data_IF_046106397946
#
_entry.id   IF_046106397946
#
_cell.length_a   1.000
_cell.length_b   1.000
_cell.length_c   1.000
_cell.angle_alpha   90.00
_cell.angle_beta   90.00
_cell.angle_gamma   90.00
#
_symmetry.space_group_name_H-M   'P 1'
#
loop_
_entity.id
_entity.type
_entity.pdbx_description
1 polymer ?
#
# COMPACT_ATOMS: atom_id res chain seq x y z
N UNK A 1 12.25 11.88 -27.13
CA UNK A 1 11.08 13.01 -27.56
C UNK A 1 9.95 11.94 -27.31
N UNK A 2 8.90 12.71 -27.09
CA UNK A 2 7.16 11.69 -26.47
C UNK A 2 6.76 11.31 -28.01
N UNK A 3 6.57 10.26 -27.90
CA UNK A 3 5.37 9.76 -29.06
C UNK A 3 4.37 9.75 -29.38
N UNK A 4 3.63 10.12 -28.07
CA UNK A 4 2.22 10.18 -27.72
C UNK A 4 1.94 11.66 -27.28
N UNK A 5 0.58 12.02 -27.56
CA UNK A 5 -0.06 13.52 -27.73
C UNK A 5 -0.93 13.50 -25.81
N UNK A 6 -0.42 14.45 -25.33
CA UNK A 6 -2.09 14.32 -23.87
C UNK A 6 -3.46 14.07 -24.66
N UNK A 7 -3.78 14.68 -25.69
CA UNK A 7 -5.10 13.87 -26.43
C UNK A 7 -5.03 12.25 -26.54
N UNK A 8 -3.99 11.74 -26.81
CA UNK A 8 -3.87 10.14 -26.84
C UNK A 8 -4.28 9.50 -25.03
N UNK A 9 -3.64 10.23 -24.10
CA UNK A 9 -4.03 9.74 -22.67
C UNK A 9 -4.98 9.97 -22.47
N UNK A 10 -5.84 11.43 -22.52
CA UNK A 10 -7.08 11.12 -22.60
C UNK A 10 -8.49 10.22 -23.24
N UNK A 11 -7.74 10.02 -24.24
CA UNK A 11 -8.71 9.45 -24.75
C UNK A 11 -8.69 7.76 -23.79
N UNK A 12 -7.12 7.49 -23.96
CA UNK A 12 -7.31 5.83 -23.22
C UNK A 12 -7.81 6.07 -21.78
N UNK A 13 -7.28 6.92 -21.01
CA UNK A 13 -8.29 7.03 -19.88
C UNK A 13 -10.09 7.11 -19.87
N UNK A 14 -10.62 7.69 -20.88
CA UNK A 14 -11.85 7.96 -21.15
C UNK A 14 -12.37 6.44 -21.58
N UNK A 15 -12.02 5.81 -22.47
CA UNK A 15 -12.48 4.38 -22.77
C UNK A 15 -12.51 3.52 -21.87
N UNK A 16 -11.15 3.72 -20.86
CA UNK A 16 -11.09 3.04 -19.62
C UNK A 16 -12.39 3.59 -18.52
N UNK A 17 -12.21 4.23 -17.96
CA UNK A 17 -13.99 4.98 -17.53
C UNK A 17 -15.34 4.22 -18.04
N UNK A 18 -15.27 4.79 -19.55
CA UNK A 18 -16.74 4.63 -19.76
C UNK A 18 -16.94 3.39 -20.68
N UNK A 19 -16.06 2.47 -20.17
CA UNK A 19 -16.33 1.08 -20.97
C UNK A 19 -16.27 1.04 -22.73
N UNK A 20 -16.42 2.29 -23.51
CA UNK A 20 -17.22 1.61 -24.91
C UNK A 20 -16.95 3.33 -25.50
N UNK A 21 -16.57 3.16 -26.48
CA UNK A 21 -16.03 3.93 -27.76
C UNK A 21 -16.79 5.24 -28.08
N UNK A 22 -18.65 4.94 -27.81
CA UNK A 22 -19.57 5.94 -28.10
C UNK A 22 -19.60 6.99 -26.96
N UNK A 23 -19.12 6.60 -25.77
CA UNK A 23 -19.38 6.99 -24.04
C UNK A 23 -18.45 7.38 -24.23
N UNK A 24 -17.10 7.41 -24.47
CA UNK A 24 -15.60 7.67 -24.05
C UNK A 24 -15.57 9.03 -25.08
N UNK A 25 -16.19 8.97 -26.24
CA UNK A 25 -16.09 9.98 -27.65
C UNK A 25 -16.86 11.35 -26.78
N UNK A 26 -18.44 10.85 -26.29
CA UNK A 26 -19.36 11.78 -25.88
C UNK A 26 -18.92 12.44 -24.55
N UNK A 27 -18.23 11.82 -23.84
CA UNK A 27 -17.19 12.56 -22.53
C UNK A 27 -16.28 13.41 -22.85
N UNK A 28 -15.67 13.40 -24.15
CA UNK A 28 -14.25 14.28 -24.20
C UNK A 28 -14.74 14.97 -25.44
N UNK A 29 -16.10 15.65 -25.78
CA UNK A 29 -16.70 15.86 -26.89
C UNK A 29 -16.31 15.79 -28.34
N UNK A 30 -16.00 14.48 -28.51
CA UNK A 30 -15.49 13.86 -29.81
C UNK A 30 -16.77 13.21 -30.80
N UNK A 31 -16.62 13.34 -31.88
CA UNK A 31 -17.19 11.91 -32.48
C UNK A 31 -16.27 10.87 -32.17
N UNK A 32 -17.52 9.43 -32.19
CA UNK A 32 -16.66 8.60 -32.28
C UNK A 32 -15.84 7.79 -33.23
N UNK A 33 -15.51 8.44 -34.63
CA UNK A 33 -15.18 7.81 -35.71
C UNK A 33 -13.43 8.95 -35.02
N UNK A 34 -13.57 10.11 -34.77
CA UNK A 34 -12.64 10.94 -34.02
C UNK A 34 -11.85 10.11 -32.98
N UNK A 35 -12.70 9.78 -32.21
CA UNK A 35 -11.82 8.56 -31.11
C UNK A 35 -11.74 7.51 -31.55
N UNK A 36 -12.08 6.78 -32.35
CA UNK A 36 -11.49 5.50 -33.05
C UNK A 36 -10.54 5.78 -33.56
N UNK A 37 -10.20 7.32 -34.60
CA UNK A 37 -8.72 7.53 -35.54
C UNK A 37 -7.96 8.13 -34.30
N UNK A 38 -7.88 8.78 -33.69
CA UNK A 38 -7.13 8.50 -32.26
C UNK A 38 -6.43 7.85 -31.52
N UNK A 39 -7.23 6.28 -31.24
CA UNK A 39 -6.87 5.07 -30.71
C UNK A 39 -5.84 4.62 -31.65
N UNK A 40 -6.35 4.46 -33.29
CA UNK A 40 -5.62 4.23 -34.23
C UNK A 40 -3.84 4.78 -34.39
N UNK A 41 -4.24 6.08 -34.35
CA UNK A 41 -2.77 6.64 -34.34
C UNK A 41 -1.95 6.48 -33.26
N UNK A 42 -2.40 6.22 -31.85
CA UNK A 42 -1.72 6.06 -30.84
C UNK A 42 -1.17 5.00 -30.40
N UNK A 43 -1.91 3.93 -31.03
CA UNK A 43 -1.22 2.60 -31.27
C UNK A 43 -0.22 2.37 -32.32
N UNK A 44 -0.52 2.59 -33.73
CA UNK A 44 -0.04 2.76 -34.94
C UNK A 44 1.39 3.46 -34.06
N UNK A 45 1.83 4.61 -33.34
CA UNK A 45 2.81 5.32 -32.90
C UNK A 45 3.82 4.42 -31.56
N UNK A 46 3.04 3.48 -31.00
CA UNK A 46 4.21 3.01 -29.83
C UNK A 46 3.77 1.62 -30.85
N UNK A 47 3.73 1.07 -31.95
CA UNK A 47 3.55 -0.08 -31.85
C UNK A 47 3.06 -1.80 -31.82
N UNK A 48 2.17 -0.84 -30.86
CA UNK A 48 1.36 -1.91 -29.46
C UNK A 48 -0.34 -1.59 -29.77
N UNK A 49 -1.34 -2.85 -29.69
CA UNK A 49 -2.42 -2.97 -29.40
C UNK A 49 -2.50 -2.06 -28.15
N UNK A 50 -3.17 -1.27 -27.96
CA UNK A 50 -3.46 -0.75 -26.55
C UNK A 50 -5.34 -1.12 -26.29
N UNK A 51 -6.04 -1.89 -26.79
CA UNK A 51 -7.39 -2.30 -26.73
C UNK A 51 -7.76 -3.58 -27.58
N UNK A 52 -8.37 -4.71 -27.13
CA UNK A 52 -8.95 -5.23 -27.66
C UNK A 52 -10.46 -5.49 -27.62
N UNK A 53 -11.03 -5.93 -28.46
CA UNK A 53 -12.44 -6.29 -29.13
C UNK A 53 -12.82 -7.88 -28.57
N UNK A 54 -13.91 -7.83 -27.11
CA UNK A 54 -14.26 -8.70 -27.24
C UNK A 54 -16.00 -8.37 -26.91
N UNK A 55 -16.22 -9.16 -28.34
CA UNK A 55 -17.82 -9.05 -28.43
C UNK A 55 -18.40 -7.55 -28.82
N UNK A 56 -19.30 -7.05 -28.47
CA UNK A 56 -19.48 -5.64 -28.65
C UNK A 56 -18.87 -4.52 -27.68
N UNK A 57 -17.69 -5.04 -26.79
CA UNK A 57 -16.91 -3.89 -25.94
C UNK A 57 -15.87 -3.86 -26.24
N UNK A 58 -14.94 -2.66 -26.22
CA UNK A 58 -13.41 -2.44 -26.10
C UNK A 58 -13.16 -2.68 -24.78
N UNK A 59 -11.71 -3.32 -24.40
CA UNK A 59 -11.27 -3.88 -23.70
C UNK A 59 -9.98 -3.60 -23.38
N UNK A 60 -9.30 -3.14 -22.67
CA UNK A 60 -7.63 -2.32 -22.59
C UNK A 60 -7.02 -4.05 -22.68
N UNK A 61 -6.19 -3.97 -23.28
CA UNK A 61 -4.78 -5.19 -23.34
C UNK A 61 -4.17 -4.74 -21.92
N UNK A 62 -3.01 -5.74 -21.74
CA UNK A 62 -1.79 -5.23 -20.94
C UNK A 62 -1.48 -4.11 -20.97
N UNK A 63 -0.72 -3.77 -22.33
CA UNK A 63 -0.06 -2.63 -23.00
C UNK A 63 -1.06 -1.42 -22.71
N UNK A 64 -2.46 -1.28 -22.71
CA UNK A 64 -3.25 -0.55 -22.61
C UNK A 64 -3.65 -0.13 -21.01
N UNK A 65 -3.51 -1.29 -20.07
CA UNK A 65 -3.67 -0.68 -18.30
C UNK A 65 -2.85 -0.26 -18.24
N UNK A 66 -1.24 -0.32 -18.69
CA UNK A 66 0.07 -0.03 -18.17
C UNK A 66 0.06 1.84 -19.00
N UNK A 67 -0.53 1.77 -20.14
CA UNK A 67 -0.55 3.46 -20.57
C UNK A 67 -1.76 4.41 -20.13
N UNK A 68 -2.65 3.26 -19.67
CA UNK A 68 -4.22 4.46 -18.57
C UNK A 68 -3.62 4.42 -17.46
N UNK A 69 -2.92 3.66 -16.77
CA UNK A 69 -2.34 3.95 -15.07
C UNK A 69 -1.59 5.28 -15.28
N UNK A 70 -0.30 5.29 -16.41
CA UNK A 70 0.19 6.42 -16.37
C UNK A 70 -0.22 7.74 -17.13
N UNK A 71 -1.55 7.23 -17.76
CA UNK A 71 -1.99 8.77 -18.24
C UNK A 71 -2.92 9.27 -17.12
N UNK A 72 -3.17 8.43 -15.77
CA UNK A 72 -4.00 9.51 -14.57
C UNK A 72 -2.54 10.54 -14.28
N UNK A 73 -1.80 10.16 -14.01
CA UNK A 73 -0.28 10.55 -13.33
C UNK A 73 -0.25 12.01 -14.45
N UNK A 74 -0.02 11.39 -15.54
CA UNK A 74 0.62 12.49 -16.36
C UNK A 74 -0.64 13.38 -16.81
N UNK A 75 -2.06 13.58 -16.62
CA UNK A 75 -3.12 14.04 -16.82
C UNK A 75 -3.19 15.09 -15.57
N UNK A 76 -3.17 14.65 -14.61
CA UNK A 76 -2.69 14.98 -13.44
C UNK A 76 -1.97 16.34 -13.30
N UNK A 77 -0.56 15.80 -13.14
CA UNK A 77 0.37 17.16 -13.04
C UNK A 77 -0.01 18.27 -14.18
N UNK A 78 -0.28 17.81 -15.42
CA UNK A 78 -0.68 18.80 -16.54
C UNK A 78 -1.72 19.73 -16.23
N UNK A 79 -2.79 18.87 -15.42
CA UNK A 79 -3.93 20.25 -15.19
C UNK A 79 -3.82 20.88 -13.93
N UNK A 80 -2.98 20.25 -12.94
CA UNK A 80 -2.14 20.95 -11.71
C UNK A 80 -1.56 22.18 -12.16
N UNK A 81 -0.06 21.98 -12.96
CA UNK A 81 0.17 22.61 -13.99
C UNK A 81 -0.33 23.96 -14.74
N UNK A 82 -1.43 23.82 -15.65
CA UNK A 82 -2.41 24.72 -16.22
C UNK A 82 -3.19 25.50 -15.08
N UNK A 83 -3.76 24.53 -13.66
CA UNK A 83 -4.44 25.48 -12.94
C UNK A 83 -3.89 26.92 -11.99
N UNK A 84 -2.51 26.16 -11.77
CA UNK A 84 -1.39 27.01 -11.43
C UNK A 84 -1.58 28.00 -11.97
N UNK A 85 -1.02 28.03 -13.22
CA UNK A 85 -0.67 29.13 -14.15
C UNK A 85 -1.57 30.26 -14.40
N UNK A 86 -2.74 29.53 -14.71
CA UNK A 86 -4.36 30.25 -14.86
C UNK A 86 -5.03 31.33 -13.95
N UNK A 87 -3.94 31.48 -12.49
CA UNK A 87 -4.11 32.22 -11.52
C UNK A 87 -5.40 31.79 -11.37
N UNK A 88 -6.40 30.94 -10.78
CA UNK A 88 -8.19 30.45 -10.38
C UNK A 88 -7.47 29.46 -8.88
N UNK A 89 -6.17 29.95 -8.19
CA UNK A 89 -5.81 29.95 -7.11
C UNK A 89 -5.63 31.14 -6.34
N UNK A 90 -6.75 31.58 -5.49
CA UNK A 90 -7.52 32.24 -4.66
C UNK A 90 -7.15 31.48 -3.48
N UNK A 91 -6.73 29.86 -3.52
CA UNK A 91 -6.25 29.00 -2.93
C UNK A 91 -5.36 28.54 -2.73
N UNK A 92 -4.29 28.57 -1.85
CA UNK A 92 -2.64 28.02 -2.06
C UNK A 92 -2.93 26.47 -2.91
N UNK A 93 -1.75 26.38 -3.73
CA UNK A 93 -2.13 25.20 -4.53
C UNK A 93 -2.25 24.08 -3.36
N UNK A 94 -3.06 23.54 -3.03
CA UNK A 94 -3.43 21.88 -2.43
C UNK A 94 -2.31 20.85 -2.58
N UNK A 95 -1.79 21.00 -1.71
CA UNK A 95 -0.59 19.53 -1.58
C UNK A 95 -1.34 18.18 -1.51
N UNK A 96 -1.17 17.47 -2.75
CA UNK A 96 -2.17 15.71 -2.04
C UNK A 96 -0.12 15.20 -1.94
N UNK A 97 -0.46 14.43 -0.42
CA UNK A 97 0.56 13.52 0.03
C UNK A 97 -0.35 11.98 0.11
N UNK A 98 0.07 11.37 -0.90
CA UNK A 98 -0.01 10.08 -1.31
C UNK A 98 0.26 9.01 0.06
N UNK A 99 -0.25 8.56 0.93
CA UNK A 99 0.28 7.42 1.89
C UNK A 99 0.38 6.10 1.84
N UNK A 100 1.69 4.90 1.27
CA UNK A 100 1.11 3.84 1.05
C UNK A 100 1.37 3.41 3.06
N UNK A 101 0.21 2.38 3.48
CA UNK A 101 0.50 1.65 4.50
C UNK A 101 0.65 0.21 4.12
N UNK A 102 1.34 -0.34 4.31
CA UNK A 102 1.86 -1.60 3.73
C UNK A 102 1.42 -2.70 5.17
N UNK A 103 0.38 -2.15 6.21
CA UNK A 103 0.04 -2.63 7.85
C UNK A 103 -1.24 -2.17 7.23
N UNK A 104 -2.86 -2.43 7.36
CA UNK A 104 -3.88 -2.13 7.31
C UNK A 104 -4.14 -1.62 8.62
N UNK A 105 -3.48 -2.01 9.85
CA UNK A 105 -3.90 -1.61 11.32
C UNK A 105 -3.62 0.14 11.96
N UNK A 106 -2.32 0.27 11.15
CA UNK A 106 -2.10 1.33 10.90
C UNK A 106 -3.29 2.69 10.76
N UNK A 107 -4.61 2.63 10.06
CA UNK A 107 -5.66 2.99 10.44
C UNK A 107 -6.57 3.48 11.42
N UNK A 108 -6.02 2.59 12.17
CA UNK A 108 -6.68 3.00 13.44
C UNK A 108 -5.81 3.86 14.43
N UNK A 109 -4.80 4.26 14.54
CA UNK A 109 -3.88 5.98 14.84
C UNK A 109 -3.81 7.03 14.11
N UNK A 110 -3.30 6.91 12.31
CA UNK A 110 -3.05 7.40 11.02
C UNK A 110 -3.99 8.98 11.00
N UNK A 111 -5.36 8.20 11.53
CA UNK A 111 -6.65 9.10 10.77
C UNK A 111 -6.57 10.51 11.93
N UNK A 112 -6.17 9.95 13.40
CA UNK A 112 -5.92 11.11 14.67
C UNK A 112 -4.45 11.91 14.48
N UNK A 113 -3.50 11.19 13.85
CA UNK A 113 -2.31 12.02 13.52
C UNK A 113 -3.11 13.14 11.99
N UNK A 114 -3.12 12.64 11.21
CA UNK A 114 -4.14 13.44 10.01
C UNK A 114 -4.47 14.72 10.47
N UNK A 115 -5.49 14.09 11.37
CA UNK A 115 -6.48 15.68 11.92
C UNK A 115 -5.39 16.81 12.65
N UNK A 116 -4.67 15.69 13.31
CA UNK A 116 -3.31 17.31 13.88
C UNK A 116 -2.52 17.92 12.47
N UNK A 117 -2.08 17.18 11.66
CA UNK A 117 -1.51 17.49 10.89
C UNK A 117 -2.73 18.58 9.65
N UNK A 118 -3.85 18.51 9.76
CA UNK A 118 -4.57 19.57 8.99
C UNK A 118 -5.02 20.44 9.43
N UNK A 119 -5.03 20.10 10.96
CA UNK A 119 -4.75 21.93 11.89
C UNK A 119 -3.67 22.68 11.46
N UNK A 120 -2.60 22.41 11.50
CA UNK A 120 -1.11 22.90 11.15
C UNK A 120 -1.25 23.25 9.29
N UNK A 121 -1.17 22.59 8.84
CA UNK A 121 -1.31 22.89 7.16
C UNK A 121 -2.68 22.34 6.51
N UNK A 122 -3.30 23.45 6.20
CA UNK A 122 -4.82 23.16 6.24
C UNK A 122 -5.51 23.14 4.70
N UNK A 123 -3.87 23.19 4.36
CA UNK A 123 -4.65 23.12 2.48
C UNK A 123 -3.42 21.42 1.95
N UNK A 124 -3.54 20.83 3.13
CA UNK A 124 -2.25 19.81 2.80
C UNK A 124 -3.73 19.02 3.04
N UNK A 125 -3.73 17.80 1.69
CA UNK A 125 -4.79 16.37 1.39
C UNK A 125 -3.94 14.63 1.43
N UNK A 126 -4.65 14.29 1.90
CA UNK A 126 -3.81 13.10 2.00
C UNK A 126 -4.80 11.78 1.28
N UNK A 127 -4.14 11.39 0.30
CA UNK A 127 -4.66 9.93 -0.42
C UNK A 127 -4.00 8.46 -0.08
N UNK A 128 -5.05 7.52 0.44
CA UNK A 128 -4.70 6.33 0.54
C UNK A 128 -4.26 4.91 -0.89
N UNK A 129 -3.02 4.86 -0.60
CA UNK A 129 -2.64 4.06 -1.75
C UNK A 129 -2.25 2.34 -0.80
N UNK A 130 -3.71 1.90 -1.38
CA UNK A 130 -3.82 0.22 -0.95
C UNK A 130 -3.51 -0.79 -2.12
N UNK A 131 -3.23 -0.34 -2.69
CA UNK A 131 -2.75 -1.18 -3.92
C UNK A 131 -1.18 -1.72 -3.55
N UNK A 132 -0.83 -3.23 -2.98
CA UNK A 132 -0.04 -3.56 -2.27
C UNK A 132 0.75 -4.43 -2.97
N UNK A 133 0.62 -4.38 -4.23
CA UNK A 133 1.22 -5.56 -5.30
C UNK A 133 3.02 -5.39 -5.08
N UNK A 134 3.63 -4.19 -4.62
CA UNK A 134 5.07 -3.96 -4.39
C UNK A 134 5.49 -3.61 -3.43
N UNK A 135 6.42 -4.50 -3.08
CA UNK A 135 7.51 -3.90 -1.99
C UNK A 135 7.30 -2.44 -1.26
N UNK A 136 7.63 -1.96 0.23
CA UNK A 136 7.33 -0.98 -0.05
C UNK A 136 8.23 0.12 -0.34
N UNK A 137 9.60 -0.55 -0.35
CA UNK A 137 11.03 0.45 -0.37
C UNK A 137 10.56 0.54 -2.51
N UNK A 138 10.19 -0.29 -3.21
CA UNK A 138 10.18 0.00 -4.59
C UNK A 138 9.04 0.53 -4.68
N UNK A 139 7.78 1.06 -4.11
CA UNK A 139 6.45 2.07 -4.06
C UNK A 139 6.98 3.01 -4.46
N UNK A 140 7.91 3.23 -2.88
CA UNK A 140 8.39 4.37 -2.41
C UNK A 140 9.40 5.61 -3.75
N UNK A 141 9.99 4.07 -4.49
CA UNK A 141 11.40 4.49 -5.15
C UNK A 141 11.08 4.99 -6.56
N UNK A 142 9.77 4.37 -7.14
CA UNK A 142 8.94 4.43 -8.40
C UNK A 142 8.37 5.52 -8.33
N UNK A 143 7.40 6.17 -6.97
CA UNK A 143 6.52 7.20 -6.90
C UNK A 143 5.38 6.92 -6.81
N UNK A 144 4.93 5.59 -6.40
CA UNK A 144 3.30 5.26 -6.17
C UNK A 144 2.64 6.06 -5.44
N UNK A 145 3.34 5.93 -4.31
CA UNK A 145 3.86 6.62 -2.81
C UNK A 145 4.79 7.54 -2.42
N UNK A 146 4.21 8.71 -1.76
CA UNK A 146 5.03 9.86 -1.42
C UNK A 146 5.72 9.88 0.08
N UNK A 147 4.70 8.53 0.89
CA UNK A 147 5.41 8.50 2.26
C UNK A 147 4.90 7.09 2.12
N UNK A 148 5.67 5.87 2.89
CA UNK A 148 5.55 4.64 2.88
C UNK A 148 4.86 4.30 4.27
N UNK A 149 4.54 3.33 5.15
CA UNK A 149 4.58 3.38 6.36
C UNK A 149 4.51 1.67 6.54
N UNK A 150 5.79 1.36 6.65
CA UNK A 150 5.85 -0.13 6.55
C UNK A 150 7.02 -0.69 8.12
N UNK A 151 6.54 -2.16 8.11
CA UNK A 151 7.60 -2.22 9.09
C UNK A 151 8.82 -2.98 8.98
N UNK A 152 9.99 -3.10 8.91
CA UNK A 152 11.08 -3.87 8.88
C UNK A 152 12.45 -2.63 8.89
N UNK A 153 13.49 -3.56 8.97
CA UNK A 153 14.78 -2.60 9.13
C UNK A 153 14.92 -2.30 7.40
N UNK A 154 15.60 -1.11 7.34
CA UNK A 154 15.34 -0.24 5.58
C UNK A 154 16.85 0.45 5.86
N UNK A 155 17.85 0.36 4.76
CA UNK A 155 19.28 0.92 4.62
C UNK A 155 19.02 1.97 3.63
N UNK A 156 18.71 3.10 4.52
CA UNK A 156 18.60 4.55 3.60
C UNK A 156 19.60 4.24 2.49
N UNK A 157 18.93 3.71 1.13
CA UNK A 157 19.31 3.99 -0.46
C UNK A 157 18.70 5.29 -1.05
N UNK A 158 17.77 4.66 -1.44
CA UNK A 158 16.86 6.26 -2.54
C UNK A 158 15.76 6.94 -1.79
N UNK A 159 16.05 6.46 -0.34
CA UNK A 159 14.62 7.07 0.51
C UNK A 159 15.42 7.77 1.51
N UNK A 160 14.50 8.51 2.48
CA UNK A 160 15.08 8.59 4.03
C UNK A 160 14.49 7.86 4.83
N UNK A 161 15.03 7.11 5.87
CA UNK A 161 13.59 6.62 6.77
C UNK A 161 13.82 7.27 8.19
N UNK A 162 12.60 7.26 8.71
CA UNK A 162 11.95 7.80 9.64
C UNK A 162 11.70 6.76 10.59
N UNK A 163 12.10 6.10 11.46
CA UNK A 163 11.71 5.42 12.63
C UNK A 163 10.56 5.73 13.99
N UNK A 164 9.83 4.92 13.25
CA UNK A 164 8.31 4.69 14.11
C UNK A 164 8.11 5.03 15.75
N UNK A 165 8.99 3.62 15.77
CA UNK A 165 8.49 2.97 17.16
C UNK A 165 8.89 1.80 16.53
N UNK A 166 9.23 0.98 17.57
CA UNK A 166 9.70 -0.64 18.21
C UNK A 166 8.99 -1.32 18.07
N UNK A 167 8.48 -2.50 17.83
CA UNK A 167 7.80 -3.59 18.08
C UNK A 167 8.06 -4.94 17.86
N UNK A 168 7.50 -6.42 17.92
CA UNK A 168 7.70 -7.06 18.00
C UNK A 168 6.87 -8.57 17.51
N UNK A 169 7.40 -9.49 16.81
CA UNK A 169 6.17 -10.45 16.42
C UNK A 169 5.80 -11.29 17.23
N UNK A 170 4.77 -11.59 17.19
CA UNK A 170 4.05 -12.47 18.26
C UNK A 170 3.09 -13.75 17.52
N UNK A 171 3.21 -14.75 17.94
CA UNK A 171 2.52 -15.88 17.93
C UNK A 171 0.94 -15.80 18.31
N UNK A 172 -0.18 -15.85 17.86
CA UNK A 172 -1.72 -15.85 18.42
C UNK A 172 -2.28 -17.18 17.59
N UNK A 173 -3.12 -17.30 18.71
CA UNK A 173 -4.39 -18.22 18.45
C UNK A 173 -5.76 -17.73 19.04
N UNK A 174 -6.36 -18.79 19.04
CA UNK A 174 -7.80 -18.48 19.50
C UNK A 174 -7.64 -18.95 21.14
N UNK A 175 -8.62 -18.66 22.55
CA UNK A 175 -8.40 -18.75 23.38
C UNK A 175 -8.45 -20.32 23.63
N UNK A 176 -9.26 -21.14 23.26
CA UNK A 176 -9.49 -22.63 23.64
C UNK A 176 -8.12 -23.50 22.95
N UNK A 177 -7.31 -23.22 22.53
CA UNK A 177 -6.39 -23.80 21.80
C UNK A 177 -4.83 -23.63 22.85
N UNK A 178 -4.39 -24.86 22.67
CA UNK A 178 -2.78 -25.22 24.11
C UNK A 178 -2.07 -24.14 23.46
N UNK A 179 -1.43 -23.49 24.11
CA UNK A 179 0.33 -22.80 24.36
C UNK A 179 1.15 -23.58 24.64
N UNK A 180 2.53 -23.42 24.07
CA UNK A 180 3.41 -23.65 25.26
C UNK A 180 3.48 -23.06 26.39
N UNK A 181 3.81 -24.35 27.36
CA UNK A 181 4.30 -23.61 28.95
C UNK A 181 5.64 -23.11 29.03
N UNK A 182 6.69 -22.92 28.04
CA UNK A 182 7.99 -22.41 27.82
C UNK A 182 7.83 -20.53 27.76
N UNK A 183 5.95 -20.08 27.60
CA UNK A 183 6.10 -19.01 27.12
C UNK A 183 6.52 -18.50 26.35
N UNK A 184 6.61 -19.40 24.81
CA UNK A 184 7.20 -18.85 23.29
C UNK A 184 6.94 -19.98 22.53
N UNK A 185 6.41 -19.63 21.48
CA UNK A 185 6.31 -20.16 20.64
C UNK A 185 7.40 -20.35 19.32
N UNK A 186 8.27 -21.80 18.95
CA UNK A 186 9.01 -21.63 18.21
C UNK A 186 8.62 -22.05 16.63
N UNK A 187 8.96 -22.53 15.54
CA UNK A 187 8.44 -23.09 14.35
C UNK A 187 7.74 -24.36 14.33
N UNK A 188 8.22 -25.40 15.15
CA UNK A 188 7.57 -26.47 15.14
C UNK A 188 6.40 -26.44 15.54
N UNK A 189 6.11 -26.01 16.36
CA UNK A 189 4.49 -25.56 17.03
C UNK A 189 3.48 -25.18 15.64
N UNK A 190 3.49 -24.82 14.43
CA UNK A 190 2.79 -24.29 13.63
C UNK A 190 2.50 -25.24 12.73
N UNK A 191 3.38 -26.44 13.09
CA UNK A 191 3.55 -27.79 11.79
C UNK A 191 1.47 -28.47 11.82
N UNK A 192 1.47 -28.63 13.23
CA UNK A 192 -0.28 -29.60 12.98
C UNK A 192 -1.23 -28.79 13.00
N UNK A 193 -1.31 -27.54 13.00
CA UNK A 193 -2.38 -25.92 12.25
C UNK A 193 -2.06 -25.49 11.13
N UNK A 194 -3.17 -25.12 10.57
CA UNK A 194 -2.91 -23.96 9.56
C UNK A 194 -2.50 -22.86 9.69
N UNK A 195 -1.47 -22.53 9.24
CA UNK A 195 -1.13 -21.31 9.72
C UNK A 195 -1.78 -19.73 8.24
N UNK A 196 -2.24 -18.80 9.09
CA UNK A 196 -2.88 -18.06 8.51
C UNK A 196 -1.98 -17.04 8.23
N UNK A 197 -2.44 -16.58 7.04
CA UNK A 197 -1.25 -15.51 6.33
C UNK A 197 -2.37 -14.29 6.04
N UNK A 198 -1.95 -13.16 5.86
CA UNK A 198 -2.14 -11.89 5.33
C UNK A 198 -1.65 -12.05 3.86
N UNK A 199 -0.53 -12.82 3.35
CA UNK A 199 -0.33 -12.12 2.28
C UNK A 199 -1.10 -12.96 1.42
N UNK A 200 -1.20 -12.42 -0.15
CA UNK A 200 -1.85 -13.05 -1.58
C UNK A 200 -1.41 -13.82 -2.25
N UNK A 201 0.29 -13.47 -2.24
CA UNK A 201 0.85 -14.04 -2.89
C UNK A 201 2.40 -14.71 -2.23
N UNK A 202 3.01 -15.09 -2.87
CA UNK A 202 4.22 -16.41 -2.24
C UNK A 202 5.61 -15.32 -2.56
N UNK A 203 5.33 -14.29 -1.54
CA UNK A 203 6.42 -13.54 -1.08
C UNK A 203 6.94 -14.13 0.36
N UNK A 204 8.17 -13.75 0.32
CA UNK A 204 9.14 -14.15 1.02
C UNK A 204 8.88 -13.09 2.59
N UNK A 205 7.79 -13.30 2.93
CA UNK A 205 7.45 -12.35 4.49
C UNK A 205 8.93 -12.49 5.84
N UNK A 206 8.13 -11.52 6.75
CA UNK A 206 9.13 -11.51 7.61
C UNK A 206 9.77 -13.28 8.74
N UNK A 207 8.74 -13.86 8.61
CA UNK A 207 8.33 -15.31 9.37
C UNK A 207 8.93 -16.35 8.43
N UNK A 208 9.09 -16.23 7.05
CA UNK A 208 10.37 -17.37 5.93
C UNK A 208 11.72 -17.23 6.65
N UNK A 209 12.16 -15.51 7.03
CA UNK A 209 13.36 -15.00 7.16
C UNK A 209 13.95 -14.78 8.32
N UNK A 210 12.72 -14.84 9.37
CA UNK A 210 13.87 -14.72 10.52
C UNK A 210 12.77 -16.36 11.50
N UNK A 211 12.15 -17.17 11.06
CA UNK A 211 11.70 -17.83 11.61
C UNK A 211 11.79 -19.63 10.87
N UNK A 212 11.31 -19.59 9.55
CA UNK A 212 10.64 -20.84 8.76
C UNK A 212 12.34 -21.08 8.11
N UNK A 213 12.91 -20.77 7.89
CA UNK A 213 14.11 -20.71 7.65
C UNK A 213 15.69 -21.10 8.03
N UNK A 214 15.94 -20.23 8.83
CA UNK A 214 16.03 -20.56 10.19
C UNK A 214 16.02 -21.89 11.08
N UNK A 215 14.97 -22.18 11.45
CA UNK A 215 14.53 -23.58 11.76
C UNK A 215 14.68 -24.79 10.33
N UNK A 216 14.91 -24.96 9.57
CA UNK A 216 15.25 -25.92 7.99
C UNK A 216 13.44 -26.56 8.56
N UNK A 217 12.13 -25.64 8.96
CA UNK A 217 10.84 -26.11 8.89
C UNK A 217 9.71 -25.10 8.33
N UNK A 218 9.03 -25.23 8.04
CA UNK A 218 7.75 -24.60 7.74
C UNK A 218 6.83 -25.54 8.16
N UNK A 219 5.60 -24.54 7.77
CA UNK A 219 3.80 -24.77 8.05
C UNK A 219 3.43 -26.00 6.95
N UNK A 220 2.58 -26.92 6.52
CA UNK A 220 2.40 -27.70 5.28
C UNK A 220 0.88 -26.82 4.85
N UNK A 221 0.29 -26.32 5.61
CA UNK A 221 -0.92 -25.68 4.89
C UNK A 221 -1.22 -24.30 5.58
N UNK A 222 -1.48 -23.66 4.04
CA UNK A 222 -1.74 -22.00 4.16
C UNK A 222 -2.87 -21.61 4.39
N UNK A 223 -3.69 -20.89 5.11
CA UNK A 223 -4.85 -19.96 4.33
C UNK A 223 -4.40 -18.81 4.33
N UNK A 224 -4.90 -18.23 3.59
CA UNK A 224 -4.30 -16.83 2.74
C UNK A 224 -5.55 -16.03 3.13
N UNK A 225 -5.67 -14.60 3.94
CA UNK A 225 -6.89 -13.75 4.54
C UNK A 225 -6.81 -12.91 3.70
N UNK A 226 -5.90 -12.35 3.00
CA UNK A 226 -5.71 -11.10 2.18
C UNK A 226 -5.19 -9.79 3.08
N UNK A 227 -5.78 -9.59 4.69
CA UNK A 227 -5.38 -8.63 5.31
C UNK A 227 -5.15 -8.75 6.72
N UNK A 228 -4.89 -8.17 7.55
CA UNK A 228 -4.68 -8.33 9.04
C UNK A 228 -5.64 -8.66 9.81
N UNK A 229 -6.89 -8.23 9.49
CA UNK A 229 -8.29 -8.15 10.16
C UNK A 229 -8.89 -9.43 10.08
N UNK A 230 -8.96 -9.91 9.09
CA UNK A 230 -9.31 -11.01 8.44
C UNK A 230 -8.49 -12.45 9.16
N UNK A 231 -7.07 -11.86 8.94
CA UNK A 231 -6.13 -12.90 9.66
C UNK A 231 -7.19 -13.28 11.28
N UNK A 232 -6.90 -12.49 11.62
CA UNK A 232 -7.01 -12.01 13.22
C UNK A 232 -8.94 -12.92 13.76
N UNK A 233 -9.86 -12.32 12.41
CA UNK A 233 -11.24 -12.91 12.53
C UNK A 233 -10.70 -14.54 12.25
N UNK A 234 -10.04 -15.12 11.40
CA UNK A 234 -9.92 -16.14 11.73
C UNK A 234 -9.34 -17.31 12.48
N UNK A 235 -8.35 -16.22 12.60
CA UNK A 235 -7.77 -16.98 14.32
C UNK A 235 -8.63 -17.13 15.12
N UNK A 236 -9.33 -15.95 15.72
CA UNK A 236 -10.35 -16.08 16.64
C UNK A 236 -11.27 -17.26 16.60
N UNK A 237 -11.74 -17.73 15.37
CA UNK A 237 -12.85 -18.53 15.32
C UNK A 237 -12.17 -19.96 15.00
N UNK A 238 -11.05 -20.37 15.29
CA UNK A 238 -10.35 -20.78 15.52
C UNK A 238 -9.40 -22.27 14.75
N UNK A 239 -9.39 -21.35 13.32
CA UNK A 239 -9.10 -22.05 11.94
C UNK A 239 -7.57 -21.98 11.85
N UNK A 240 -6.78 -21.72 12.75
CA UNK A 240 -5.15 -21.78 12.60
C UNK A 240 -4.71 -21.06 13.83
N UNK A 241 -3.31 -20.40 13.75
CA UNK A 241 -2.70 -19.98 14.42
C UNK A 241 -1.56 -18.66 13.39
N UNK A 242 -1.65 -17.80 13.48
CA UNK A 242 -1.02 -16.26 12.86
C UNK A 242 0.43 -15.46 13.49
N UNK A 243 1.35 -15.27 12.84
CA UNK A 243 2.19 -14.32 13.25
C UNK A 243 1.67 -13.39 13.09
N UNK A 244 1.85 -12.13 13.99
CA UNK A 244 1.46 -10.44 13.31
C UNK A 244 2.46 -9.74 14.33
N UNK A 245 2.50 -8.59 14.28
CA UNK A 245 3.01 -7.06 14.91
C UNK A 245 2.25 -7.53 16.35
N UNK A 246 2.80 -7.60 17.60
CA UNK A 246 2.09 -7.24 19.02
C UNK A 246 1.04 -5.60 18.78
N UNK A 247 1.88 -4.70 18.23
CA UNK A 247 0.84 -3.52 18.41
C UNK A 247 -0.45 -3.90 17.57
N UNK A 248 -0.23 -4.90 16.35
CA UNK A 248 -1.60 -4.69 15.53
C UNK A 248 -2.48 -5.67 16.40
N UNK A 249 -2.03 -6.66 17.27
CA UNK A 249 -3.14 -7.56 18.33
C UNK A 249 -3.45 -7.34 19.06
N UNK A 250 -2.72 -6.19 20.16
CA UNK A 250 -2.47 -5.36 21.63
C UNK A 250 -4.24 -5.46 21.91
N UNK A 251 -5.05 -4.73 20.59
CA UNK A 251 -6.28 -4.21 21.50
C UNK A 251 -7.39 -5.60 21.50
N UNK A 252 -7.63 -6.77 20.84
CA UNK A 252 -7.59 -8.15 20.73
C UNK A 252 -6.85 -8.64 21.85
N UNK A 253 -6.13 -9.16 22.89
CA UNK A 253 -5.13 -9.08 23.67
C UNK A 253 -6.09 -8.39 25.34
N UNK A 254 -6.36 -7.01 25.16
CA UNK A 254 -6.54 -6.15 25.93
C UNK A 254 -8.22 -6.88 26.53
N UNK A 255 -8.94 -7.05 25.56
CA UNK A 255 -10.28 -7.69 25.17
C UNK A 255 -9.95 -9.24 25.30
N UNK A 256 -9.39 -9.59 25.77
CA UNK A 256 -9.47 -11.11 26.15
C UNK A 256 -9.72 -12.07 25.00
N UNK A 257 -10.02 -11.40 23.51
CA UNK A 257 -10.14 -12.16 22.44
C UNK A 257 -9.28 -13.25 21.89
N UNK A 258 -8.21 -12.88 22.27
CA UNK A 258 -6.75 -14.19 21.56
C UNK A 258 -5.84 -14.59 22.87
N UNK A 259 -5.38 -15.17 22.44
CA UNK A 259 -3.62 -15.83 23.03
C UNK A 259 -2.70 -15.29 22.19
N UNK A 260 -1.29 -14.42 22.48
CA UNK A 260 -0.61 -14.64 22.47
C UNK A 260 0.79 -15.07 23.24
N UNK A 261 2.04 -15.49 22.11
CA UNK A 261 3.14 -15.49 22.83
C UNK A 261 3.59 -14.80 22.02
N UNK A 262 5.29 -14.75 22.42
CA UNK A 262 6.75 -14.36 21.91
C UNK A 262 6.99 -15.44 20.68
N UNK A 263 7.57 -15.14 19.61
CA UNK A 263 8.10 -16.24 18.46
C UNK A 263 9.67 -16.37 19.17
N UNK A 264 9.52 -17.14 19.04
CA UNK A 264 11.52 -17.74 19.89
C UNK A 264 11.47 -17.34 21.37
N UNK A 265 12.64 -17.82 21.82
CA UNK A 265 13.13 -17.21 23.47
C UNK A 265 13.51 -15.48 23.52
N UNK A 266 14.00 -15.27 22.34
CA UNK A 266 14.19 -13.87 22.29
C UNK A 266 13.47 -13.19 21.99
N UNK A 267 12.27 -13.37 21.60
CA UNK A 267 11.17 -12.46 20.66
C UNK A 267 11.84 -12.53 19.53
N UNK A 268 10.94 -11.48 18.53
CA UNK A 268 11.62 -11.34 17.13
C UNK A 268 11.27 -9.58 16.96
N UNK A 269 12.39 -8.72 17.21
CA UNK A 269 11.87 -7.77 17.41
C UNK A 269 11.80 -6.82 15.42
N UNK A 270 10.84 -6.22 15.58
CA UNK A 270 10.35 -5.58 14.07
C UNK A 270 10.40 -3.91 14.73
N UNK A 271 10.68 -3.34 13.54
CA UNK A 271 10.88 -1.76 13.52
C UNK A 271 9.77 -1.11 12.15
N UNK A 272 8.98 -0.21 12.77
CA UNK A 272 7.94 0.88 11.97
C UNK A 272 8.56 1.89 11.49
N UNK A 273 8.75 2.14 10.06
CA UNK A 273 9.32 3.24 9.50
C UNK A 273 8.70 4.08 8.80
N UNK A 274 8.75 5.29 8.62
CA UNK A 274 8.39 5.53 7.31
C UNK A 274 9.81 6.03 6.25
N UNK A 275 8.74 5.50 5.06
CA UNK A 275 10.35 5.93 3.93
C UNK A 275 9.61 7.50 2.96
N UNK A 276 10.14 8.01 2.88
CA UNK A 276 10.27 9.32 2.18
C UNK A 276 11.47 9.57 0.83
N UNK A 277 11.02 9.89 -0.24
CA UNK A 277 11.76 9.67 -1.38
C UNK A 277 12.61 10.96 -1.20
N UNK A 278 13.94 10.20 -1.43
CA UNK A 278 14.85 11.44 -1.72
C UNK A 278 15.09 12.76 -3.26
N UNK A 279 14.76 11.89 -3.58
CA UNK A 279 14.15 12.99 -5.23
C UNK A 279 13.18 13.32 -5.40
N UNK A 280 11.70 13.67 -4.43
CA UNK A 280 11.27 14.02 -4.88
C UNK A 280 10.55 15.49 -4.42
N UNK A 281 10.09 16.82 -5.52
CA UNK A 281 10.11 17.88 -5.74
C UNK A 281 9.87 18.74 -4.20
N UNK A 282 8.69 17.75 -3.88
CA UNK A 282 8.66 18.45 -2.10
C UNK A 282 9.25 17.28 -0.95
N UNK A 283 10.27 17.10 -1.29
CA UNK A 283 11.18 16.15 -0.04
C UNK A 283 10.91 16.95 1.15
N UNK A 284 11.46 17.99 1.49
CA UNK A 284 11.48 19.00 2.65
C UNK A 284 9.95 18.50 3.03
N UNK A 285 8.76 19.35 2.77
CA UNK A 285 7.52 19.10 3.25
C UNK A 285 7.32 17.42 3.81
N UNK A 286 7.59 16.65 2.93
CA UNK A 286 7.40 15.19 3.43
C UNK A 286 8.15 14.86 4.26
N UNK A 287 9.52 14.78 4.36
CA UNK A 287 10.60 15.02 5.96
C UNK A 287 9.89 15.37 6.98
N UNK A 288 9.11 16.94 6.94
CA UNK A 288 8.42 17.45 8.00
C UNK A 288 7.69 16.81 8.47
N UNK A 289 6.37 16.15 7.60
CA UNK A 289 5.47 15.39 8.06
C UNK A 289 5.53 13.84 8.58
N UNK A 290 6.73 13.43 8.03
CA UNK A 290 7.57 12.32 7.98
C UNK A 290 8.49 12.40 9.96
N UNK A 291 8.86 13.32 9.71
CA UNK A 291 9.24 14.00 11.10
C UNK A 291 8.18 13.90 12.42
N UNK A 292 6.96 14.70 12.38
CA UNK A 292 6.24 14.71 13.21
C UNK A 292 5.55 13.41 13.54
N UNK A 293 5.36 12.64 12.27
CA UNK A 293 4.56 11.33 12.56
C UNK A 293 5.55 10.73 13.60
N UNK A 294 6.88 10.70 13.03
CA UNK A 294 7.60 9.81 14.34
C UNK A 294 7.34 10.54 15.94
N UNK A 295 7.65 11.78 15.55
CA UNK A 295 7.67 12.33 17.31
C UNK A 295 6.18 11.85 17.38
N UNK A 296 4.87 12.19 17.04
CA UNK A 296 3.44 11.89 17.44
C UNK A 296 3.52 10.06 17.98
N UNK A 297 4.14 8.72 16.87
CA UNK A 297 4.52 7.99 17.48
C UNK A 297 4.90 7.50 18.63
N UNK A 298 6.14 8.02 18.98
CA UNK A 298 7.01 8.06 20.08
C UNK A 298 5.91 8.91 21.48
N UNK A 299 5.26 9.35 21.01
CA UNK A 299 4.39 9.98 22.54
C UNK A 299 3.06 8.84 22.60
N UNK A 300 2.87 7.98 21.65
CA UNK A 300 1.89 7.35 21.87
C UNK A 300 2.30 5.61 21.91
N UNK A 301 3.66 5.05 21.82
CA UNK A 301 3.90 4.16 21.85
C UNK A 301 4.66 3.49 22.11
N UNK A 302 5.38 4.66 23.59
CA UNK A 302 6.50 4.42 24.32
C UNK A 302 6.58 4.06 25.74
N UNK A 303 4.99 4.23 25.94
CA UNK A 303 4.73 4.11 27.36
C UNK A 303 3.83 3.02 27.36
N UNK A 304 3.64 1.94 26.33
CA UNK A 304 3.22 0.82 26.45
C UNK A 304 4.45 -0.18 26.18
#
# INVERSE_FOLDING_TARGET
MLRLKLSHYRVVQAVRIHGTVSAAAQALGLTQSALSHQIAEAERRLGSKLFARIGRRLRLTSAGEFLASSADTILMEAGLAESTLMGKADTEPSEVIRIGTFAYNSYRWLPSFLQQIQQQWPNLYFEFITDTHKVPMSSTLDGDVDIAITAGRFVSGGAHVHTLFEDELVAICALDKSVPNNGYMVATDFLNEPFITYSTVYETGFEEQLLWRPAACRPHNYLRAGNTEAVIEMVKAGFGRSILSRWAVQPYLDRQELLAQPVTANSIPIQWSALVRKNHQNVELLNQVAQQLQQWCQGQFIDT
#
